data_IF_486409552333
#
_entry.id   IF_486409552333
#
_cell.length_a   1.000
_cell.length_b   1.000
_cell.length_c   1.000
_cell.angle_alpha   90.00
_cell.angle_beta   90.00
_cell.angle_gamma   90.00
#
_symmetry.space_group_name_H-M   'P 1'
#
loop_
_entity.id
_entity.type
_entity.pdbx_description
1 polymer ?
#
# COMPACT_ATOMS: atom_id res chain seq x y z
N UNK A 1 -9.13 40.61 -32.34
CA UNK A 1 -9.72 41.99 -32.36
C UNK A 1 -8.45 42.80 -32.07
N UNK A 2 -7.19 43.02 -32.23
CA UNK A 2 -6.39 43.96 -30.99
C UNK A 2 -6.50 45.35 -31.15
N UNK A 3 -7.08 46.32 -30.54
CA UNK A 3 -7.03 47.66 -30.28
C UNK A 3 -6.00 48.30 -29.87
N UNK A 4 -5.15 48.29 -30.43
CA UNK A 4 -3.78 49.38 -29.26
C UNK A 4 -4.24 50.61 -30.00
N UNK A 5 -4.09 51.42 -29.03
CA UNK A 5 -4.91 52.85 -28.60
C UNK A 5 -2.81 53.75 -28.20
N UNK A 6 -2.10 53.85 -28.97
CA UNK A 6 -0.79 54.88 -28.48
C UNK A 6 -1.75 56.44 -28.59
N UNK A 7 -1.39 56.97 -27.45
CA UNK A 7 -1.33 58.59 -27.37
C UNK A 7 -0.35 59.00 -26.74
N UNK A 8 -0.10 60.16 -27.63
CA UNK A 8 0.83 61.19 -27.14
C UNK A 8 0.73 61.76 -25.60
N UNK A 9 1.76 61.39 -24.85
CA UNK A 9 1.23 62.43 -23.38
C UNK A 9 2.19 63.40 -23.25
N UNK A 10 1.09 64.67 -22.97
CA UNK A 10 1.54 66.02 -22.45
C UNK A 10 1.28 65.99 -21.17
N UNK A 11 1.79 66.52 -20.07
CA UNK A 11 1.82 67.08 -18.74
C UNK A 11 0.40 66.89 -18.29
N UNK A 12 -0.86 67.57 -18.93
CA UNK A 12 -2.29 67.27 -18.37
C UNK A 12 -2.65 65.66 -18.46
N UNK A 13 -2.02 64.81 -19.26
CA UNK A 13 -2.82 63.38 -20.28
C UNK A 13 -2.74 62.42 -19.09
N UNK A 14 -1.31 63.04 -18.53
CA UNK A 14 -0.71 61.95 -17.40
C UNK A 14 -1.85 61.76 -15.84
N UNK A 15 -2.19 63.09 -15.81
CA UNK A 15 -3.07 63.21 -14.76
C UNK A 15 -4.81 62.71 -14.90
N UNK A 16 -5.04 63.04 -16.43
CA UNK A 16 -6.23 62.64 -16.09
C UNK A 16 -5.86 61.29 -16.36
N UNK A 17 -4.88 60.02 -17.11
CA UNK A 17 -4.76 58.99 -16.57
C UNK A 17 -4.76 58.13 -16.03
N UNK A 18 -4.16 58.72 -14.58
CA UNK A 18 -3.80 58.60 -13.23
C UNK A 18 -5.30 58.68 -12.71
N UNK A 19 -6.47 59.32 -12.77
CA UNK A 19 -7.61 59.89 -12.21
C UNK A 19 -8.46 58.37 -12.82
N UNK A 20 -8.25 57.89 -13.99
CA UNK A 20 -9.45 57.13 -14.53
C UNK A 20 -8.89 55.72 -13.98
N UNK A 21 -7.69 55.59 -13.77
CA UNK A 21 -7.16 54.56 -13.33
C UNK A 21 -7.81 54.08 -11.73
N UNK A 22 -7.78 55.19 -11.24
CA UNK A 22 -7.86 54.84 -9.36
C UNK A 22 -9.63 54.80 -9.36
N UNK A 23 -10.55 55.56 -10.51
CA UNK A 23 -11.64 55.02 -10.64
C UNK A 23 -12.07 53.60 -10.80
N UNK A 24 -11.56 53.63 -12.04
CA UNK A 24 -11.27 51.78 -12.02
C UNK A 24 -10.95 50.72 -11.39
N UNK A 25 -10.22 50.99 -10.46
CA UNK A 25 -9.62 50.21 -9.61
C UNK A 25 -10.48 50.12 -8.55
N UNK A 26 -11.01 51.25 -8.03
CA UNK A 26 -12.05 51.00 -6.98
C UNK A 26 -13.68 50.17 -7.42
N UNK A 27 -13.70 50.66 -8.82
CA UNK A 27 -15.40 50.29 -9.52
C UNK A 27 -14.64 48.43 -9.53
N UNK A 28 -13.39 47.94 -9.51
CA UNK A 28 -13.27 46.72 -9.49
C UNK A 28 -12.75 45.93 -8.12
N UNK A 29 -13.34 46.93 -7.40
CA UNK A 29 -12.74 46.59 -5.88
C UNK A 29 -11.40 46.10 -5.38
N UNK A 30 -10.32 46.73 -6.09
CA UNK A 30 -8.92 46.69 -6.13
C UNK A 30 -8.24 48.10 -5.65
N UNK A 31 -9.25 48.74 -5.22
CA UNK A 31 -8.35 50.58 -4.44
C UNK A 31 -7.78 50.18 -3.62
N UNK A 32 -6.54 51.16 -3.36
CA UNK A 32 -5.87 50.90 -1.91
C UNK A 32 -6.87 51.05 -0.93
N UNK A 33 -7.52 51.09 -0.34
CA UNK A 33 -8.33 51.73 0.54
C UNK A 33 -9.07 50.14 0.50
N UNK A 34 -9.65 49.57 -0.67
CA UNK A 34 -10.44 48.02 -0.11
C UNK A 34 -9.48 47.24 0.21
N UNK A 35 -8.21 47.10 -0.62
CA UNK A 35 -7.37 46.50 -0.44
C UNK A 35 -6.65 46.25 1.50
N UNK A 36 -6.66 47.37 1.76
CA UNK A 36 -6.77 47.20 3.59
C UNK A 36 -7.23 46.75 4.22
N UNK A 37 -8.57 46.70 3.68
CA UNK A 37 -9.79 45.99 3.90
C UNK A 37 -10.14 44.30 3.38
N UNK A 38 -9.10 44.06 2.68
CA UNK A 38 -9.78 42.67 1.83
C UNK A 38 -9.10 41.72 2.52
N UNK A 39 -10.00 40.80 3.26
CA UNK A 39 -9.67 39.18 3.74
C UNK A 39 -9.31 38.61 1.86
N UNK A 40 -9.35 38.80 0.85
CA UNK A 40 -9.13 37.81 -0.15
C UNK A 40 -7.40 38.25 -0.81
N UNK A 41 -6.29 37.63 -0.24
CA UNK A 41 -5.63 38.15 -0.80
C UNK A 41 -4.85 36.21 -1.09
N UNK A 42 -4.20 35.66 -1.65
CA UNK A 42 -3.39 35.20 -1.71
C UNK A 42 -1.52 34.96 -1.75
N UNK A 43 -0.90 34.83 -1.22
CA UNK A 43 0.73 34.88 -1.77
C UNK A 43 1.46 33.90 -1.78
N UNK A 44 1.97 32.88 -2.07
CA UNK A 44 2.97 32.07 -2.42
C UNK A 44 4.26 32.60 -2.25
N UNK A 45 5.35 32.27 -1.48
CA UNK A 45 6.43 32.26 -1.49
C UNK A 45 7.19 31.22 -2.04
N UNK A 46 8.29 31.76 -3.09
CA UNK A 46 8.97 30.49 -3.95
C UNK A 46 10.15 30.51 -3.71
N UNK A 47 10.98 29.19 -3.93
CA UNK A 47 11.96 28.81 -3.02
C UNK A 47 13.40 29.99 -3.60
N UNK A 48 13.22 30.32 -4.42
CA UNK A 48 14.38 31.85 -4.57
C UNK A 48 13.54 33.46 -3.54
N UNK A 49 12.95 33.52 -3.02
CA UNK A 49 12.53 34.08 -2.02
C UNK A 49 11.51 35.02 -2.67
N UNK A 50 11.08 34.81 -4.03
CA UNK A 50 10.10 35.50 -4.68
C UNK A 50 9.05 35.74 -3.89
N UNK A 51 7.84 36.61 -4.03
CA UNK A 51 6.30 36.30 -3.55
C UNK A 51 5.43 36.97 -4.65
N UNK A 52 4.58 35.72 -4.92
CA UNK A 52 3.73 36.35 -5.68
C UNK A 52 2.48 36.76 -5.07
N UNK A 53 1.52 37.63 -5.30
CA UNK A 53 0.15 37.78 -4.55
C UNK A 53 -0.75 37.99 -5.87
N UNK A 54 -1.72 37.50 -5.29
CA UNK A 54 -3.03 38.02 -5.92
C UNK A 54 -3.62 38.28 -4.61
N UNK A 55 -4.58 39.41 -5.29
CA UNK A 55 -5.60 40.48 -4.73
C UNK A 55 -6.97 40.33 -5.38
N UNK A 56 -8.05 39.99 -4.54
CA UNK A 56 -9.38 39.46 -5.43
C UNK A 56 -9.78 40.78 -5.23
N UNK A 57 -10.46 41.31 -6.38
CA UNK A 57 -11.44 42.55 -6.07
C UNK A 57 -12.95 42.10 -6.13
N UNK A 58 -14.16 42.71 -6.62
CA UNK A 58 -15.61 41.95 -6.66
C UNK A 58 -15.67 41.56 -7.28
N UNK A 59 -16.90 40.80 -7.66
CA UNK A 59 -17.35 39.86 -8.90
C UNK A 59 -17.93 40.76 -9.80
N UNK A 60 -17.63 40.10 -11.07
CA UNK A 60 -17.72 40.87 -12.14
C UNK A 60 -19.47 40.92 -12.91
N UNK A 61 -20.19 41.80 -12.96
CA UNK A 61 -21.62 41.74 -12.68
C UNK A 61 -22.18 40.81 -14.01
N UNK A 62 -21.96 40.73 -14.90
CA UNK A 62 -22.27 39.75 -15.82
C UNK A 62 -21.58 38.65 -15.93
N UNK A 63 -20.86 38.01 -15.24
CA UNK A 63 -19.76 36.76 -15.29
C UNK A 63 -20.01 36.24 -13.66
N UNK A 64 -19.85 35.18 -13.60
CA UNK A 64 -19.43 34.05 -12.34
C UNK A 64 -17.67 34.50 -11.92
N UNK A 65 -17.02 35.33 -13.06
CA UNK A 65 -15.62 35.95 -12.72
C UNK A 65 -16.27 36.92 -11.57
N UNK A 66 -14.27 36.74 -10.51
CA UNK A 66 -13.62 37.86 -9.94
C UNK A 66 -12.65 39.05 -11.11
N UNK A 67 -12.45 40.25 -10.28
CA UNK A 67 -11.38 41.15 -10.93
C UNK A 67 -10.54 40.70 -10.03
N UNK A 68 -9.06 40.32 -10.68
CA UNK A 68 -7.74 39.96 -10.31
C UNK A 68 -6.79 40.62 -10.73
N UNK A 69 -5.62 41.11 -9.62
CA UNK A 69 -4.82 41.77 -9.31
C UNK A 69 -3.62 41.12 -8.97
N UNK A 70 -1.87 41.22 -9.88
CA UNK A 70 -1.20 40.52 -9.00
C UNK A 70 -0.59 41.40 -9.05
N UNK A 71 0.84 40.76 -7.88
CA UNK A 71 2.01 41.53 -7.44
C UNK A 71 2.67 40.39 -7.26
N UNK A 72 4.48 41.06 -7.35
CA UNK A 72 5.18 40.22 -6.85
C UNK A 72 6.21 41.57 -6.05
N UNK A 73 6.86 40.33 -4.85
CA UNK A 73 7.94 41.19 -4.09
C UNK A 73 6.70 41.92 -3.42
N UNK A 74 5.70 42.54 -2.88
CA UNK A 74 4.94 43.31 -2.24
C UNK A 74 4.57 44.48 -3.83
N UNK A 75 5.12 44.61 -4.63
CA UNK A 75 4.39 45.50 -5.73
C UNK A 75 3.40 45.00 -6.66
N UNK A 76 2.55 45.60 -6.31
CA UNK A 76 1.21 45.20 -7.11
C UNK A 76 1.22 46.29 -8.87
N UNK A 77 1.19 45.17 -9.65
CA UNK A 77 0.62 45.18 -10.95
C UNK A 77 -1.20 46.08 -11.26
N UNK A 78 -1.09 47.32 -10.79
CA UNK A 78 -2.10 48.55 -10.91
C UNK A 78 -2.46 48.49 -12.37
N UNK A 79 -1.77 48.24 -13.55
CA UNK A 79 -2.13 48.19 -14.89
C UNK A 79 -2.94 46.87 -15.66
N UNK A 80 -2.56 46.03 -15.24
CA UNK A 80 -3.08 44.87 -15.48
C UNK A 80 -4.31 44.05 -14.34
N UNK A 81 -5.62 44.33 -14.94
CA UNK A 81 -6.64 43.25 -14.18
C UNK A 81 -7.40 42.32 -15.28
N UNK A 82 -7.25 41.14 -14.14
CA UNK A 82 -7.16 39.94 -14.69
C UNK A 82 -8.74 39.47 -14.65
N UNK A 83 -9.64 38.99 -15.29
CA UNK A 83 -11.15 38.22 -14.81
C UNK A 83 -10.66 36.61 -14.48
N UNK A 84 -10.92 36.71 -13.42
CA UNK A 84 -10.70 34.93 -12.63
C UNK A 84 -12.19 34.09 -12.62
N UNK A 85 -12.09 33.08 -13.09
CA UNK A 85 -13.46 32.30 -13.20
C UNK A 85 -13.44 31.74 -11.72
N UNK A 86 -14.63 32.03 -11.16
CA UNK A 86 -15.00 31.38 -10.07
C UNK A 86 -14.61 29.84 -9.41
N UNK A 87 -14.43 29.24 -10.73
CA UNK A 87 -14.30 27.69 -10.71
C UNK A 87 -12.67 27.44 -10.14
N UNK A 88 -11.79 28.49 -10.54
CA UNK A 88 -10.24 28.73 -10.45
C UNK A 88 -10.48 29.12 -9.30
N UNK A 89 -11.32 30.00 -8.39
CA UNK A 89 -11.31 30.31 -6.53
C UNK A 89 -11.62 29.29 -6.52
N UNK A 90 -12.21 28.22 -6.67
CA UNK A 90 -13.04 27.11 -5.88
C UNK A 90 -11.44 25.87 -5.58
N UNK A 91 -10.73 26.33 -6.03
CA UNK A 91 -9.39 25.55 -6.16
C UNK A 91 -8.70 26.28 -5.15
N UNK A 92 -8.79 27.40 -4.85
CA UNK A 92 -7.76 28.10 -3.95
C UNK A 92 -8.43 28.44 -2.38
N UNK A 93 -9.67 28.38 -2.54
CA UNK A 93 -10.78 28.50 -1.44
C UNK A 93 -11.11 27.32 -0.62
N UNK A 94 -9.85 26.74 -0.10
CA UNK A 94 -10.02 25.72 0.57
C UNK A 94 -9.57 26.17 2.10
N UNK A 95 -10.21 25.27 3.15
CA UNK A 95 -10.05 25.68 4.61
C UNK A 95 -8.70 25.01 4.71
N UNK A 96 -8.14 25.68 5.43
CA UNK A 96 -6.08 25.58 5.94
C UNK A 96 -5.99 24.17 5.87
N UNK A 97 -6.85 23.43 6.33
CA UNK A 97 -6.70 21.92 6.54
C UNK A 97 -6.59 21.06 5.40
N UNK A 98 -6.68 21.87 4.06
CA UNK A 98 -6.60 20.57 2.74
C UNK A 98 -4.84 21.28 1.96
N UNK A 99 -4.85 22.46 2.50
CA UNK A 99 -3.38 23.04 2.11
C UNK A 99 -2.36 21.90 2.60
N UNK A 100 -2.20 21.86 4.01
CA UNK A 100 -1.43 21.15 4.95
C UNK A 100 -1.20 19.64 4.56
N UNK A 101 0.17 19.36 4.79
CA UNK A 101 0.63 18.23 4.60
C UNK A 101 -0.60 17.31 5.80
N UNK A 102 -1.14 15.92 5.20
CA UNK A 102 -1.79 15.03 6.16
C UNK A 102 -0.91 13.91 6.40
N UNK A 103 0.64 13.57 5.77
CA UNK A 103 1.12 12.40 6.04
C UNK A 103 1.47 12.54 7.62
N UNK A 104 1.40 11.29 8.32
CA UNK A 104 1.24 11.79 10.10
C UNK A 104 2.95 10.90 9.99
N UNK A 105 3.15 9.99 9.32
CA UNK A 105 4.13 9.19 9.02
C UNK A 105 4.92 9.34 7.94
N UNK A 106 6.17 9.78 7.69
CA UNK A 106 7.31 10.18 6.46
C UNK A 106 8.39 9.41 6.23
N UNK A 107 8.14 8.16 6.62
CA UNK A 107 9.04 7.04 5.99
C UNK A 107 8.61 6.25 4.96
N UNK A 108 9.76 5.91 4.18
CA UNK A 108 9.59 5.06 2.93
C UNK A 108 9.05 3.22 3.66
N UNK A 109 8.26 2.76 3.03
CA UNK A 109 7.74 1.74 3.21
C UNK A 109 9.33 0.48 3.02
N UNK A 110 9.85 0.59 2.32
CA UNK A 110 10.95 -0.53 1.67
C UNK A 110 11.98 -0.40 3.11
N UNK A 111 12.13 1.14 3.70
CA UNK A 111 13.31 1.23 4.32
C UNK A 111 12.97 0.73 6.23
N UNK A 112 11.44 0.14 6.19
CA UNK A 112 11.01 0.02 7.86
C UNK A 112 11.41 -1.24 8.34
N UNK A 113 11.81 -1.57 9.01
CA UNK A 113 13.33 -2.97 9.29
C UNK A 113 12.34 -3.39 10.69
N UNK A 114 11.74 -2.71 11.54
CA UNK A 114 11.14 -3.42 12.70
C UNK A 114 9.21 -2.56 12.94
N UNK A 115 8.60 -3.32 13.54
CA UNK A 115 7.73 -1.95 14.52
C UNK A 115 7.54 -2.84 15.66
N UNK A 116 6.52 -1.80 16.76
CA UNK A 116 6.41 -2.46 17.77
C UNK A 116 4.46 -1.44 17.65
N UNK A 117 4.04 -2.27 17.87
CA UNK A 117 2.53 -2.14 18.11
C UNK A 117 1.84 -2.50 19.37
N UNK A 118 1.46 -1.42 20.57
CA UNK A 118 1.16 -1.61 21.66
C UNK A 118 -0.25 -1.10 21.53
N UNK A 119 -1.35 -2.17 21.97
CA UNK A 119 -2.67 -2.45 21.63
C UNK A 119 -3.18 -2.24 23.33
N UNK A 120 -3.58 -0.86 24.24
CA UNK A 120 -3.78 -0.77 25.12
C UNK A 120 -5.41 -1.52 25.87
N UNK A 121 -6.10 -1.50 24.18
CA UNK A 121 -7.35 -2.17 25.16
C UNK A 121 -7.00 -3.85 25.97
N UNK A 122 -5.95 -4.36 24.94
CA UNK A 122 -5.69 -5.92 25.43
C UNK A 122 -4.35 -5.96 26.83
N UNK A 123 -3.57 -4.21 26.64
CA UNK A 123 -2.28 -4.38 27.08
C UNK A 123 -0.88 -5.10 26.61
N UNK A 124 -1.72 -5.74 25.13
CA UNK A 124 -0.89 -6.62 24.80
C UNK A 124 0.82 -5.60 23.59
N UNK A 125 1.51 -5.47 24.00
CA UNK A 125 2.51 -5.54 22.99
C UNK A 125 3.10 -6.39 22.41
N UNK A 126 3.12 -6.06 20.97
CA UNK A 126 3.84 -6.99 19.77
C UNK A 126 4.81 -5.97 18.94
N UNK A 127 6.15 -6.77 18.55
CA UNK A 127 6.89 -6.30 18.13
C UNK A 127 7.65 -7.51 17.37
N UNK A 128 7.59 -6.88 15.37
CA UNK A 128 8.28 -7.39 14.42
C UNK A 128 9.59 -6.87 14.02
N UNK A 129 10.47 -7.76 13.26
CA UNK A 129 11.64 -7.41 13.06
C UNK A 129 11.78 -8.23 11.47
N UNK A 130 12.12 -7.59 11.09
CA UNK A 130 12.68 -7.87 9.21
C UNK A 130 14.57 -8.15 9.44
N UNK A 131 14.73 -9.63 8.97
CA UNK A 131 15.88 -9.73 9.30
C UNK A 131 15.92 -10.97 7.90
N UNK A 132 16.98 -10.54 7.13
CA UNK A 132 17.79 -11.55 6.39
C UNK A 132 16.24 -11.66 5.22
N UNK A 133 15.48 -10.65 4.98
CA UNK A 133 14.31 -10.55 4.00
C UNK A 133 13.01 -11.06 4.56
N UNK A 134 13.20 -12.24 5.84
CA UNK A 134 11.82 -12.36 6.41
C UNK A 134 10.96 -11.79 7.94
N UNK A 135 9.87 -11.55 8.12
CA UNK A 135 9.49 -11.02 9.67
C UNK A 135 10.02 -11.82 10.26
N UNK A 136 10.07 -11.83 11.68
CA UNK A 136 10.01 -12.35 12.81
C UNK A 136 9.03 -11.42 13.90
N UNK A 137 7.84 -12.19 14.84
CA UNK A 137 6.90 -11.52 15.62
C UNK A 137 7.36 -12.34 16.66
N UNK A 138 7.48 -11.65 17.56
CA UNK A 138 7.13 -11.49 19.39
C UNK A 138 5.74 -10.27 19.97
N UNK A 139 5.00 -11.55 21.13
CA UNK A 139 4.65 -10.44 21.85
C UNK A 139 4.89 -10.48 23.50
N UNK A 140 6.17 -10.84 23.36
CA UNK A 140 7.26 -11.01 24.83
C UNK A 140 7.14 -12.44 25.41
N UNK A 141 6.02 -13.16 25.11
CA UNK A 141 6.25 -14.29 26.02
C UNK A 141 6.71 -15.06 24.60
N UNK A 142 5.94 -14.96 23.44
CA UNK A 142 7.17 -16.36 22.14
C UNK A 142 7.35 -15.23 21.33
N UNK A 143 8.10 -15.73 20.25
CA UNK A 143 8.26 -15.65 19.04
C UNK A 143 8.22 -16.12 17.79
N UNK A 144 7.66 -15.97 16.68
CA UNK A 144 7.53 -16.82 15.51
C UNK A 144 7.20 -15.76 14.53
N UNK A 145 7.86 -16.77 13.45
CA UNK A 145 7.64 -16.46 12.05
C UNK A 145 6.04 -15.41 11.67
N UNK A 146 7.01 -14.55 11.30
CA UNK A 146 5.75 -13.45 10.56
C UNK A 146 5.16 -13.49 8.82
N UNK A 147 3.78 -13.69 9.35
CA UNK A 147 3.25 -13.23 7.57
C UNK A 147 3.43 -11.96 7.24
N UNK A 148 4.52 -12.05 6.34
CA UNK A 148 5.25 -11.13 5.17
C UNK A 148 3.60 -10.30 4.84
N UNK A 149 2.88 -10.91 4.35
CA UNK A 149 2.04 -10.14 3.71
C UNK A 149 1.04 -9.45 4.87
N UNK A 150 0.38 -10.04 5.86
CA UNK A 150 -0.23 -9.25 6.96
C UNK A 150 0.58 -7.99 7.94
N UNK A 151 2.26 -8.46 8.08
CA UNK A 151 2.83 -7.79 8.70
C UNK A 151 3.22 -6.45 7.72
N UNK A 152 3.36 -6.48 6.38
CA UNK A 152 3.17 -5.33 5.15
C UNK A 152 2.24 -4.81 5.20
N UNK A 153 1.15 -5.44 5.50
CA UNK A 153 -0.29 -4.56 5.42
C UNK A 153 -0.23 -3.53 6.76
N UNK A 154 -0.08 -4.32 7.88
CA UNK A 154 -0.10 -3.52 9.24
C UNK A 154 0.65 -2.13 8.83
N UNK A 155 2.43 -2.35 8.19
CA UNK A 155 3.17 -1.01 7.94
C UNK A 155 2.84 -0.09 7.15
N UNK A 156 1.93 -0.58 6.25
CA UNK A 156 1.33 0.32 5.19
C UNK A 156 0.05 0.84 5.72
N UNK A 157 -0.52 0.02 6.31
CA UNK A 157 -1.46 1.23 7.24
C UNK A 157 -1.35 2.06 7.87
N UNK A 158 0.22 2.19 8.83
CA UNK A 158 0.49 2.98 9.47
C UNK A 158 1.20 4.08 8.98
N UNK A 159 1.88 3.96 7.87
CA UNK A 159 2.49 4.68 6.73
C UNK A 159 1.53 6.19 6.14
N UNK A 160 0.09 4.98 5.74
CA UNK A 160 -1.22 5.54 5.22
C UNK A 160 -1.87 5.99 5.82
N UNK A 161 -1.36 5.99 7.12
CA UNK A 161 -2.12 7.02 7.91
C UNK A 161 -2.55 8.50 7.67
N UNK A 162 -3.49 8.85 7.55
CA UNK A 162 -3.90 10.37 6.53
C UNK A 162 -4.41 10.56 7.51
N UNK A 163 -4.23 12.46 8.17
CA UNK A 163 -5.11 13.29 8.87
C UNK A 163 -5.94 13.86 8.04
N UNK A 164 -7.28 13.53 8.53
CA UNK A 164 -8.75 14.51 7.78
C UNK A 164 -8.83 15.63 8.17
N UNK A 165 -8.28 15.76 9.06
CA UNK A 165 -8.41 17.60 9.63
C UNK A 165 -6.87 17.75 10.70
N UNK A 166 -6.93 18.75 11.27
CA UNK A 166 -6.33 18.98 12.58
C UNK A 166 -6.86 19.61 13.68
N UNK A 167 -7.32 18.84 14.88
CA UNK A 167 -8.07 19.40 16.10
C UNK A 167 -7.44 20.76 16.77
N UNK A 168 -5.85 20.97 16.84
CA UNK A 168 -4.88 21.58 17.24
C UNK A 168 -3.83 21.59 16.07
N UNK A 169 -3.07 22.88 16.14
CA UNK A 169 -2.03 22.91 15.71
C UNK A 169 -0.49 22.62 16.35
N UNK A 170 -0.84 22.93 18.06
CA UNK A 170 0.29 22.60 18.82
C UNK A 170 -0.34 21.27 20.10
N UNK A 171 0.00 20.24 19.78
CA UNK A 171 -0.24 18.64 20.88
C UNK A 171 -0.09 19.48 22.46
N UNK A 172 1.02 19.95 22.37
CA UNK A 172 1.25 20.60 23.95
C UNK A 172 0.65 22.08 25.02
N UNK A 173 -0.31 22.72 23.80
CA UNK A 173 -1.10 23.60 24.14
C UNK A 173 -1.86 23.06 25.17
N UNK A 174 -2.77 23.87 25.83
CA UNK A 174 -3.61 24.12 27.01
C UNK A 174 -5.05 23.30 26.46
N UNK A 175 -5.24 23.61 25.53
CA UNK A 175 -6.64 23.28 24.75
C UNK A 175 -6.66 22.30 24.19
N UNK A 176 -5.49 21.55 23.52
CA UNK A 176 -5.00 20.34 23.35
C UNK A 176 -5.17 18.86 24.11
N UNK A 177 -4.03 19.59 25.35
CA UNK A 177 -3.92 18.82 26.39
C UNK A 177 -5.41 18.59 27.36
N UNK A 178 -6.14 19.68 27.61
CA UNK A 178 -7.81 19.37 27.62
C UNK A 178 -8.20 18.41 26.89
N UNK A 179 -8.15 18.32 25.53
CA UNK A 179 -8.75 17.02 24.83
C UNK A 179 -8.32 15.94 25.13
N UNK A 180 -6.99 15.67 24.82
CA UNK A 180 -6.34 14.45 24.99
C UNK A 180 -6.17 13.48 26.16
N UNK A 181 -6.30 14.41 27.27
CA UNK A 181 -5.88 13.77 28.68
C UNK A 181 -6.86 12.91 29.30
N UNK A 182 -8.42 13.51 29.05
CA UNK A 182 -9.29 12.30 29.37
C UNK A 182 -9.61 10.88 28.26
N UNK A 183 -9.34 11.02 27.38
CA UNK A 183 -9.13 9.94 26.54
C UNK A 183 -8.32 9.02 26.22
N UNK A 184 -8.95 7.97 26.28
CA UNK A 184 -8.05 6.52 26.34
C UNK A 184 -7.16 6.53 25.13
N UNK A 185 -6.27 5.93 25.07
CA UNK A 185 -5.19 6.45 24.27
C UNK A 185 -5.36 4.12 24.08
N UNK A 186 -5.67 4.24 22.64
CA UNK A 186 -6.35 2.52 22.22
C UNK A 186 -4.82 2.13 21.56
N UNK A 187 -3.83 2.89 20.91
CA UNK A 187 -3.12 2.45 19.95
C UNK A 187 -1.73 3.05 20.10
N UNK A 188 -0.16 2.16 20.21
CA UNK A 188 0.68 3.14 19.88
C UNK A 188 1.35 1.88 19.18
N UNK A 189 1.96 2.73 17.86
CA UNK A 189 2.79 2.41 16.41
C UNK A 189 3.50 2.79 16.67
N UNK A 190 5.12 2.21 16.94
CA UNK A 190 6.11 2.49 16.36
C UNK A 190 6.78 2.06 15.08
N UNK A 191 7.28 2.69 13.93
CA UNK A 191 7.98 2.39 12.76
C UNK A 191 9.39 2.10 13.01
N UNK A 192 10.34 1.80 12.86
CA UNK A 192 11.88 1.62 12.78
C UNK A 192 12.44 1.28 11.57
N UNK A 193 13.26 2.55 10.91
CA UNK A 193 13.93 2.08 9.84
C UNK A 193 15.44 2.20 10.25
N UNK A 194 16.55 1.88 9.42
CA UNK A 194 17.70 1.77 10.16
C UNK A 194 18.43 3.07 10.48
N UNK A 195 17.83 4.27 10.04
CA UNK A 195 18.25 5.89 10.36
C UNK A 195 17.37 6.34 11.09
N UNK A 196 16.28 6.05 11.47
CA UNK A 196 14.95 6.68 12.44
C UNK A 196 14.30 6.27 12.82
N UNK A 197 13.34 6.28 13.64
CA UNK A 197 11.88 6.03 14.06
C UNK A 197 11.15 6.99 14.49
N UNK A 198 10.02 6.52 14.10
CA UNK A 198 8.66 7.87 14.08
C UNK A 198 7.86 6.60 15.03
N UNK A 199 6.66 7.60 15.98
CA UNK A 199 5.89 6.94 16.76
C UNK A 199 4.33 7.62 16.76
N UNK A 200 3.67 6.56 16.54
CA UNK A 200 1.43 7.51 16.64
C UNK A 200 1.20 6.97 17.74
N UNK A 201 0.65 7.70 18.55
CA UNK A 201 -0.39 7.30 19.38
C UNK A 201 -1.74 7.53 19.20
N UNK A 202 -2.58 6.97 18.83
CA UNK A 202 -4.31 7.09 18.48
C UNK A 202 -4.71 7.25 19.81
N UNK A 203 -6.07 7.91 20.02
CA UNK A 203 -7.13 8.75 20.93
C UNK A 203 -8.12 8.72 20.36
N UNK A 204 -9.55 7.76 21.08
CA UNK A 204 -10.24 7.40 20.59
C UNK A 204 -11.76 8.94 21.67
N UNK A 205 -12.29 9.44 20.75
CA UNK A 205 -13.31 9.95 21.54
C UNK A 205 -14.43 9.06 21.43
N UNK A 206 -15.82 8.92 21.93
CA UNK A 206 -16.74 8.10 21.93
C UNK A 206 -17.84 9.18 22.25
N UNK A 207 -19.14 9.51 21.23
CA UNK A 207 -20.32 10.21 21.48
C UNK A 207 -21.57 9.06 21.02
N UNK A 208 -22.90 10.19 21.80
CA UNK A 208 -23.82 9.88 20.97
C UNK A 208 -24.43 10.54 19.96
N UNK A 209 -24.60 10.58 18.75
CA UNK A 209 -24.92 11.29 17.52
C UNK A 209 -26.31 11.08 17.07
N UNK A 210 -27.34 11.78 17.21
CA UNK A 210 -29.24 11.33 16.75
C UNK A 210 -28.70 10.05 17.52
N UNK A 211 -28.85 9.73 18.90
CA UNK A 211 -29.41 8.59 19.84
C UNK A 211 -28.39 7.38 18.85
N UNK A 212 -27.14 7.44 17.95
CA UNK A 212 -26.47 6.24 17.43
C UNK A 212 -25.08 6.49 17.97
N UNK A 213 -24.13 5.37 18.52
CA UNK A 213 -22.84 5.46 18.66
C UNK A 213 -21.85 6.24 17.90
N UNK A 214 -21.66 6.87 18.13
CA UNK A 214 -19.87 7.49 16.83
C UNK A 214 -18.75 7.76 17.73
N UNK A 215 -18.19 7.47 16.99
CA UNK A 215 -16.39 7.73 17.39
C UNK A 215 -15.71 8.65 16.21
N UNK A 216 -14.65 10.00 16.93
CA UNK A 216 -13.55 10.29 16.80
C UNK A 216 -12.18 9.88 17.25
N UNK A 217 -11.49 9.66 16.03
CA UNK A 217 -9.82 9.58 16.78
C UNK A 217 -9.00 10.87 16.26
N UNK A 218 -7.91 10.60 17.02
CA UNK A 218 -7.00 12.16 17.13
C UNK A 218 -6.02 10.79 17.30
N UNK A 219 -4.59 11.41 16.49
CA UNK A 219 -3.54 10.84 16.89
C UNK A 219 -2.30 11.89 17.02
N UNK A 220 -1.58 11.74 17.75
CA UNK A 220 -0.31 12.86 17.88
C UNK A 220 0.75 11.46 17.57
N UNK A 221 2.30 12.19 17.07
CA UNK A 221 3.59 12.01 16.87
C UNK A 221 4.52 13.02 17.65
N UNK A 222 5.04 12.20 18.62
CA UNK A 222 6.27 13.00 19.20
C UNK A 222 6.65 13.87 17.82
N UNK A 223 7.23 13.22 17.24
CA UNK A 223 7.81 13.82 15.64
C UNK A 223 6.96 15.38 15.06
N UNK A 224 5.90 15.16 15.15
CA UNK A 224 5.22 16.36 14.92
C UNK A 224 4.45 17.52 15.90
N UNK A 225 4.40 18.52 15.68
CA UNK A 225 3.32 19.64 16.36
C UNK A 225 1.98 19.02 16.56
N UNK A 226 1.14 18.81 15.41
CA UNK A 226 -0.48 18.66 15.48
C UNK A 226 -1.00 17.52 16.22
N UNK A 227 -2.00 17.64 16.67
CA UNK A 227 -3.15 17.07 16.99
C UNK A 227 -3.80 16.53 15.49
N UNK A 228 -4.09 15.85 15.39
CA UNK A 228 -4.39 14.92 13.60
C UNK A 228 -5.61 14.30 14.22
N UNK A 229 -6.85 15.00 13.56
CA UNK A 229 -8.45 14.12 13.54
C UNK A 229 -7.91 13.02 12.21
N UNK A 230 -7.98 11.67 12.36
CA UNK A 230 -8.43 10.50 11.60
C UNK A 230 -9.75 10.05 11.50
N UNK A 231 -9.80 9.04 10.40
CA UNK A 231 -10.89 8.53 10.12
C UNK A 231 -11.09 7.22 11.10
N UNK A 232 -12.00 7.17 11.68
CA UNK A 232 -12.44 5.81 12.35
C UNK A 232 -11.97 4.33 11.53
N UNK A 233 -12.66 4.19 10.56
CA UNK A 233 -12.29 2.82 9.83
C UNK A 233 -10.81 2.77 9.68
N UNK A 234 -9.87 3.71 10.14
CA UNK A 234 -8.31 3.90 9.91
C UNK A 234 -7.89 2.82 10.82
N UNK A 235 -8.43 2.91 12.14
CA UNK A 235 -7.72 2.38 13.50
C UNK A 235 -7.94 0.69 13.12
N UNK A 236 -8.71 0.37 12.80
CA UNK A 236 -9.45 -1.06 12.59
C UNK A 236 -8.23 -1.78 11.75
N UNK A 237 -7.34 -1.19 10.60
CA UNK A 237 -6.10 -1.44 9.76
C UNK A 237 -5.14 -1.10 10.72
N UNK A 238 -4.75 -0.56 11.86
CA UNK A 238 -3.78 -0.94 12.66
C UNK A 238 -3.93 -1.99 13.82
N UNK A 239 -5.00 -2.10 14.05
CA UNK A 239 -5.49 -2.88 15.20
C UNK A 239 -5.02 -4.04 14.70
N UNK A 240 -3.90 -4.90 14.78
CA UNK A 240 -3.62 -6.46 14.82
C UNK A 240 -3.25 -7.01 16.34
N UNK A 241 -3.75 -8.28 15.94
CA UNK A 241 -3.45 -9.35 17.15
C UNK A 241 -1.97 -9.93 16.71
N UNK A 242 -0.99 -10.61 17.94
CA UNK A 242 -0.18 -11.67 17.88
C UNK A 242 -0.25 -12.18 16.34
N UNK A 243 -1.60 -13.42 16.67
CA UNK A 243 -2.05 -14.21 15.77
C UNK A 243 -2.72 -13.28 14.46
N UNK A 244 -2.64 -12.63 14.24
CA UNK A 244 -2.98 -11.58 13.15
C UNK A 244 -1.76 -11.49 12.13
N UNK A 245 -0.33 -11.37 12.62
CA UNK A 245 0.62 -11.25 12.47
C UNK A 245 1.56 -12.33 12.10
N UNK A 246 1.73 -13.11 12.78
CA UNK A 246 2.56 -14.55 12.75
C UNK A 246 1.61 -15.52 11.55
N UNK A 247 2.79 -16.04 11.21
CA UNK A 247 2.71 -16.66 10.15
C UNK A 247 1.44 -18.09 10.39
N UNK A 248 0.82 -17.78 9.12
CA UNK A 248 -0.88 -18.65 8.74
C UNK A 248 -0.84 -19.35 7.99
N UNK A 249 0.50 -19.41 6.70
CA UNK A 249 0.49 -20.34 5.47
C UNK A 249 1.80 -20.77 5.59
N UNK A 250 1.62 -22.26 5.00
CA UNK A 250 2.98 -22.66 4.84
C UNK A 250 3.57 -22.78 3.29
N UNK A 251 2.91 -21.84 2.11
CA UNK A 251 3.67 -20.96 1.60
C UNK A 251 2.55 -20.14 1.17
N UNK A 252 3.58 -18.76 0.78
CA UNK A 252 3.10 -17.25 0.95
C UNK A 252 2.11 -17.25 -0.51
N UNK A 253 1.24 -16.29 -0.61
CA UNK A 253 -0.18 -16.68 -1.74
C UNK A 253 0.98 -16.02 -2.85
N UNK A 254 1.46 -15.19 -3.49
CA UNK A 254 2.66 -14.66 -4.38
C UNK A 254 3.60 -15.96 -4.62
N UNK A 255 4.43 -16.93 -3.90
CA UNK A 255 5.01 -17.93 -3.84
C UNK A 255 4.42 -19.12 -5.00
N UNK A 256 3.17 -19.35 -4.37
CA UNK A 256 2.77 -19.67 -5.34
C UNK A 256 2.83 -20.72 -6.34
N UNK A 257 2.65 -19.12 -7.20
CA UNK A 257 2.98 -19.11 -8.33
C UNK A 257 4.40 -19.31 -9.51
N UNK A 258 5.36 -18.96 -8.13
CA UNK A 258 6.44 -19.29 -8.67
C UNK A 258 7.55 -20.89 -8.22
N UNK A 259 6.21 -21.60 -7.94
CA UNK A 259 6.81 -22.83 -7.43
C UNK A 259 5.95 -24.02 -8.61
N UNK A 260 7.51 -23.79 -9.68
CA UNK A 260 7.80 -24.74 -10.72
C UNK A 260 8.56 -26.50 -10.35
N UNK A 261 8.63 -26.60 -9.36
CA UNK A 261 9.32 -28.22 -8.62
C UNK A 261 8.40 -27.92 -7.61
N UNK A 262 7.75 -29.49 -7.60
CA UNK A 262 7.11 -30.44 -6.40
C UNK A 262 8.04 -31.75 -6.21
N UNK A 263 8.82 -31.84 -4.93
CA UNK A 263 8.88 -33.10 -4.64
C UNK A 263 8.24 -33.88 -3.32
N UNK A 264 7.60 -34.86 -3.10
CA UNK A 264 7.24 -35.59 -2.21
C UNK A 264 7.42 -36.86 -1.87
N UNK A 265 8.10 -36.76 -0.61
CA UNK A 265 8.30 -37.93 -0.09
C UNK A 265 7.69 -38.79 0.85
N UNK A 266 6.72 -39.65 0.48
CA UNK A 266 6.26 -40.55 1.71
C UNK A 266 6.75 -42.00 2.59
N UNK A 267 6.75 -42.02 3.54
CA UNK A 267 7.08 -42.73 4.43
C UNK A 267 5.65 -43.34 4.89
N UNK A 268 5.57 -44.69 4.81
CA UNK A 268 4.05 -45.45 5.61
C UNK A 268 3.76 -46.77 5.35
N UNK A 269 2.87 -46.77 4.81
CA UNK A 269 2.22 -48.11 4.55
C UNK A 269 1.91 -48.23 2.91
N UNK A 270 2.21 -46.96 2.47
CA UNK A 270 2.16 -47.14 1.22
C UNK A 270 3.01 -45.90 0.59
N UNK A 271 4.47 -46.29 0.78
CA UNK A 271 5.28 -45.29 0.53
C UNK A 271 5.98 -45.00 -0.98
N UNK A 272 6.27 -43.44 -1.27
CA UNK A 272 6.36 -43.53 -2.69
C UNK A 272 6.87 -42.35 -2.77
N UNK A 273 7.51 -42.41 -3.95
CA UNK A 273 8.36 -40.88 -4.13
C UNK A 273 8.28 -39.81 -5.56
N UNK A 274 7.48 -38.99 -5.29
CA UNK A 274 7.61 -38.11 -6.40
C UNK A 274 8.41 -36.88 -6.48
N UNK A 275 8.63 -36.54 -7.95
CA UNK A 275 9.50 -35.48 -8.27
C UNK A 275 8.76 -34.87 -9.38
N UNK A 276 7.84 -33.58 -9.47
CA UNK A 276 7.17 -32.69 -10.21
C UNK A 276 8.37 -31.65 -10.31
N UNK A 277 7.82 -31.25 -12.57
CA UNK A 277 8.28 -29.90 -12.69
C UNK A 277 7.47 -29.14 -13.62
N UNK A 278 7.14 -28.04 -13.63
CA UNK A 278 6.92 -27.41 -14.45
C UNK A 278 8.03 -26.81 -15.53
N UNK A 279 7.58 -27.34 -16.93
CA UNK A 279 8.19 -26.49 -18.10
C UNK A 279 6.77 -26.08 -19.42
N UNK A 280 7.31 -25.40 -19.84
CA UNK A 280 6.34 -25.08 -20.54
C UNK A 280 4.62 -24.91 -20.18
N UNK A 281 4.44 -24.48 -18.78
CA UNK A 281 3.49 -24.62 -18.10
C UNK A 281 2.73 -25.10 -17.98
N UNK A 282 3.57 -26.74 -18.00
CA UNK A 282 2.70 -27.53 -17.77
C UNK A 282 3.97 -28.61 -16.65
N UNK A 283 2.84 -29.22 -16.09
CA UNK A 283 3.50 -30.41 -14.81
C UNK A 283 3.90 -31.06 -15.49
N UNK A 284 5.11 -32.30 -15.36
CA UNK A 284 5.90 -33.29 -15.97
C UNK A 284 6.49 -34.01 -14.45
N UNK A 285 6.07 -35.46 -14.96
CA UNK A 285 6.90 -36.60 -14.03
C UNK A 285 7.73 -37.23 -14.86
N UNK A 286 9.32 -36.58 -14.69
CA UNK A 286 10.33 -36.65 -15.39
C UNK A 286 10.37 -35.98 -16.99
N UNK A 287 9.77 -36.82 -18.47
CA UNK A 287 9.86 -36.72 -19.41
C UNK A 287 8.37 -36.42 -19.80
N UNK A 288 7.17 -37.03 -18.78
CA UNK A 288 5.96 -37.44 -19.14
C UNK A 288 4.93 -35.76 -18.38
N UNK A 289 4.02 -35.31 -19.18
CA UNK A 289 3.00 -34.86 -18.91
C UNK A 289 2.10 -35.07 -17.89
N UNK A 290 1.19 -34.84 -16.94
CA UNK A 290 0.90 -35.00 -15.78
C UNK A 290 -0.66 -33.91 -15.70
N UNK A 291 -1.68 -34.17 -15.36
CA UNK A 291 -2.55 -33.38 -14.81
C UNK A 291 -1.91 -32.61 -13.66
N UNK A 292 -1.75 -31.10 -14.21
CA UNK A 292 -1.72 -30.42 -12.78
C UNK A 292 -2.60 -29.86 -12.09
N UNK A 293 -3.92 -30.10 -11.91
CA UNK A 293 -4.87 -29.74 -10.98
C UNK A 293 -4.45 -30.47 -9.68
N UNK A 294 -4.21 -31.77 -9.51
CA UNK A 294 -3.92 -32.02 -7.81
C UNK A 294 -2.97 -31.26 -7.23
N UNK A 295 -1.99 -30.90 -8.17
CA UNK A 295 -0.88 -30.09 -7.54
C UNK A 295 -0.94 -28.69 -6.96
N UNK A 296 -1.66 -27.69 -8.14
CA UNK A 296 -2.48 -26.66 -7.96
C UNK A 296 -2.93 -26.60 -6.75
N UNK A 297 -4.04 -27.65 -7.05
CA UNK A 297 -5.05 -27.58 -5.50
C UNK A 297 -3.95 -27.58 -4.51
N UNK A 298 -3.07 -28.25 -4.25
CA UNK A 298 -2.14 -28.96 -3.41
C UNK A 298 -1.67 -27.32 -2.56
N UNK A 299 -1.05 -27.04 -3.65
CA UNK A 299 -0.08 -25.53 -3.18
C UNK A 299 -0.91 -24.56 -3.08
N UNK A 300 -2.68 -24.07 -3.80
CA UNK A 300 -3.74 -23.31 -3.25
C UNK A 300 -4.28 -23.88 -1.74
N UNK A 301 -3.90 -25.22 -1.47
CA UNK A 301 -4.62 -25.15 -0.03
C UNK A 301 -3.00 -25.09 0.54
N UNK A 302 -2.18 -25.47 0.76
CA UNK A 302 -0.84 -24.80 1.63
C UNK A 302 -0.71 -23.07 1.29
N UNK A 303 -1.16 -22.56 0.86
CA UNK A 303 -1.38 -21.10 0.42
C UNK A 303 -2.93 -20.66 0.74
N UNK A 304 -3.64 -21.15 1.26
CA UNK A 304 -4.92 -20.43 1.60
C UNK A 304 -5.55 -20.89 3.04
N UNK A 305 -4.50 -22.11 3.85
CA UNK A 305 -4.69 -22.73 5.11
C UNK A 305 -4.53 -21.87 6.17
N UNK A 306 -4.95 -21.94 7.16
CA UNK A 306 -4.57 -21.14 8.04
C UNK A 306 -4.11 -22.05 9.55
N UNK A 307 -3.30 -21.50 9.87
CA UNK A 307 -2.39 -22.95 10.97
C UNK A 307 -2.54 -22.39 11.98
N UNK A 308 -3.20 -23.02 13.18
CA UNK A 308 -4.04 -22.67 14.22
C UNK A 308 -3.28 -22.93 15.18
N UNK A 309 -2.23 -23.67 15.68
CA UNK A 309 -1.37 -23.25 16.50
C UNK A 309 -0.10 -23.72 16.02
N UNK A 310 0.97 -22.71 16.67
CA UNK A 310 2.40 -22.95 16.57
C UNK A 310 3.06 -23.63 17.73
N UNK A 311 3.53 -25.15 17.99
CA UNK A 311 4.63 -25.09 18.80
C UNK A 311 5.49 -25.38 18.96
N UNK A 312 6.64 -24.87 19.67
CA UNK A 312 7.97 -24.98 20.17
C UNK A 312 7.97 -26.55 20.16
N UNK A 313 8.73 -27.00 19.03
CA UNK A 313 8.92 -28.62 19.71
C UNK A 313 10.12 -29.01 20.83
N UNK A 314 9.61 -29.90 21.89
CA UNK A 314 10.50 -30.90 21.94
C UNK A 314 10.69 -31.93 20.89
N UNK A 315 11.13 -31.63 19.89
CA UNK A 315 10.94 -32.80 18.12
C UNK A 315 11.75 -34.43 18.99
N UNK A 316 10.94 -35.14 19.34
CA UNK A 316 11.47 -36.22 19.38
C UNK A 316 10.60 -37.45 19.36
N UNK A 317 9.43 -37.02 18.61
CA UNK A 317 8.65 -37.98 18.36
C UNK A 317 7.87 -37.89 16.95
N UNK A 318 8.43 -38.02 15.49
CA UNK A 318 7.60 -38.16 14.39
C UNK A 318 7.41 -39.03 14.57
N UNK A 319 6.20 -39.40 13.49
CA UNK A 319 5.34 -40.85 13.38
C UNK A 319 6.46 -41.39 12.17
N UNK A 320 6.12 -43.15 12.02
CA UNK A 320 6.11 -43.83 10.98
C UNK A 320 5.75 -43.24 9.79
N UNK A 321 4.58 -42.72 9.81
CA UNK A 321 3.58 -42.27 8.67
C UNK A 321 3.63 -40.60 8.63
N UNK A 322 4.39 -40.36 7.71
CA UNK A 322 5.23 -39.09 7.32
C UNK A 322 5.19 -38.57 5.83
N UNK A 323 4.77 -37.33 5.10
CA UNK A 323 4.70 -36.89 3.85
C UNK A 323 5.91 -36.00 3.89
N UNK A 324 6.87 -35.90 3.59
CA UNK A 324 7.59 -34.72 3.23
C UNK A 324 7.50 -33.87 2.05
N UNK A 325 7.42 -32.62 1.72
CA UNK A 325 7.49 -32.13 1.06
C UNK A 325 8.72 -30.81 0.40
N UNK A 326 9.20 -30.58 -0.68
CA UNK A 326 10.02 -29.79 -1.01
C UNK A 326 9.17 -29.22 -2.36
N UNK A 327 8.97 -28.03 -2.07
CA UNK A 327 8.69 -26.86 -3.25
C UNK A 327 9.73 -25.94 -3.54
N UNK A 328 9.81 -25.25 -4.87
CA UNK A 328 10.57 -24.58 -5.01
C UNK A 328 10.32 -23.89 -6.42
N UNK A 329 11.45 -23.26 -6.84
CA UNK A 329 11.61 -22.39 -8.25
C UNK A 329 12.29 -22.96 -9.06
N UNK A 330 13.13 -23.92 -8.98
CA UNK A 330 14.00 -24.74 -9.61
C UNK A 330 13.91 -26.16 -8.44
N UNK A 331 15.06 -27.68 -8.95
CA UNK A 331 14.73 -28.01 -8.35
C UNK A 331 16.43 -28.25 -7.79
N UNK A 332 17.14 -26.92 -7.60
CA UNK A 332 18.45 -26.49 -6.80
C UNK A 332 17.98 -25.30 -6.12
N UNK A 333 16.66 -24.21 -6.15
CA UNK A 333 16.17 -23.29 -5.60
C UNK A 333 14.74 -23.83 -4.59
N UNK A 334 14.95 -24.96 -3.79
CA UNK A 334 14.55 -25.13 -2.78
C UNK A 334 13.79 -24.03 -1.69
N UNK A 335 12.51 -23.81 -1.67
CA UNK A 335 12.14 -22.30 -1.47
C UNK A 335 11.45 -22.95 -0.18
N UNK A 336 10.63 -24.42 0.50
CA UNK A 336 9.90 -24.33 1.20
C UNK A 336 10.10 -26.21 1.67
N UNK A 337 10.27 -26.76 2.57
CA UNK A 337 10.49 -28.04 3.04
C UNK A 337 9.94 -27.86 4.84
N UNK A 338 8.65 -29.37 3.90
CA UNK A 338 7.82 -29.44 4.92
C UNK A 338 7.80 -30.80 5.41
N UNK A 339 7.53 -31.65 6.40
CA UNK A 339 7.24 -32.60 7.07
C UNK A 339 6.29 -32.58 7.35
N UNK A 340 5.33 -33.37 6.95
CA UNK A 340 3.59 -33.38 7.90
C UNK A 340 3.73 -34.86 8.27
N UNK A 341 3.23 -34.70 9.52
CA UNK A 341 3.02 -36.32 10.43
C UNK A 341 1.80 -36.47 11.13
N UNK A 342 1.46 -37.67 11.37
CA UNK A 342 -0.09 -38.03 12.28
C UNK A 342 0.90 -38.29 13.78
N UNK A 343 0.14 -37.63 14.31
CA UNK A 343 -0.31 -37.76 16.19
C UNK A 343 -1.37 -37.52 16.79
N UNK A 344 -1.47 -38.34 17.33
CA UNK A 344 -2.86 -38.69 18.02
C UNK A 344 -4.08 -38.40 17.12
N UNK A 345 -4.24 -38.83 16.18
CA UNK A 345 -5.76 -38.69 15.29
C UNK A 345 -5.28 -37.41 14.48
N UNK A 346 -4.56 -36.46 15.06
CA UNK A 346 -4.16 -35.24 14.31
C UNK A 346 -3.06 -35.08 13.39
N UNK A 347 -2.66 -34.17 12.23
CA UNK A 347 -1.92 -33.72 10.92
C UNK A 347 -0.99 -32.92 11.98
N UNK A 348 0.01 -32.88 11.62
CA UNK A 348 0.93 -32.12 11.92
C UNK A 348 1.99 -31.65 10.98
N UNK A 349 2.25 -30.46 10.91
CA UNK A 349 3.47 -30.35 10.10
C UNK A 349 5.08 -29.60 10.95
N UNK A 350 6.11 -29.94 10.50
CA UNK A 350 7.32 -29.35 10.80
C UNK A 350 7.73 -28.41 9.37
N UNK A 351 8.32 -27.24 10.02
CA UNK A 351 9.07 -26.46 9.10
C UNK A 351 10.48 -26.79 8.97
N UNK A 352 10.93 -27.72 8.22
CA UNK A 352 12.58 -28.22 8.11
C UNK A 352 13.46 -26.65 8.27
N UNK A 353 13.24 -26.04 7.27
CA UNK A 353 13.87 -25.01 6.62
C UNK A 353 14.38 -24.00 7.97
N UNK A 354 13.60 -24.12 9.20
CA UNK A 354 14.00 -23.13 10.06
C UNK A 354 14.26 -23.67 10.81
N UNK A 355 15.50 -22.41 11.56
CA UNK A 355 16.75 -23.36 12.94
C UNK A 355 15.56 -23.85 14.30
N UNK A 356 14.23 -23.09 14.34
CA UNK A 356 13.53 -23.19 15.57
C UNK A 356 12.28 -24.64 15.22
N UNK A 357 12.80 -25.22 14.16
CA UNK A 357 11.82 -26.66 13.86
C UNK A 357 10.54 -26.37 14.24
N UNK A 358 9.17 -25.17 13.81
CA UNK A 358 8.15 -25.07 14.26
C UNK A 358 7.06 -25.94 13.67
N UNK A 359 6.46 -26.82 14.57
CA UNK A 359 5.89 -27.59 14.73
C UNK A 359 4.42 -27.14 14.71
N UNK A 360 3.27 -27.17 13.64
CA UNK A 360 1.83 -26.42 13.66
C UNK A 360 0.66 -27.89 13.36
N UNK A 361 -0.34 -27.70 13.99
CA UNK A 361 -1.63 -28.14 13.76
C UNK A 361 -2.25 -27.96 11.98
N UNK A 362 -1.91 -29.02 11.46
CA UNK A 362 -3.43 -28.41 10.14
C UNK A 362 -4.63 -28.44 10.62
N UNK A 363 -5.31 -27.63 9.72
CA UNK A 363 -6.46 -27.54 9.46
C UNK A 363 -7.31 -28.64 8.75
N UNK A 364 -8.66 -29.17 9.11
CA UNK A 364 -9.07 -30.40 8.38
C UNK A 364 -8.83 -30.13 6.91
N UNK A 365 -9.33 -28.90 6.49
CA UNK A 365 -9.10 -28.50 4.97
C UNK A 365 -7.69 -28.97 4.29
N UNK A 366 -6.48 -28.52 5.24
CA UNK A 366 -5.38 -28.51 4.22
C UNK A 366 -5.29 -30.76 4.43
N UNK A 367 -5.70 -31.16 5.52
CA UNK A 367 -5.59 -32.54 5.59
C UNK A 367 -6.01 -33.07 4.52
N UNK A 368 -6.81 -32.66 3.93
CA UNK A 368 -7.93 -33.84 3.21
C UNK A 368 -7.14 -33.07 2.11
N UNK A 369 -6.79 -32.54 1.70
CA UNK A 369 -5.52 -32.03 0.49
C UNK A 369 -4.13 -32.35 0.37
N UNK A 370 -4.11 -33.35 1.57
CA UNK A 370 -2.39 -33.68 1.33
C UNK A 370 -2.32 -35.00 0.57
N UNK A 371 -1.59 -35.18 -0.09
CA UNK A 371 -1.04 -36.24 -1.30
C UNK A 371 -0.63 -37.63 -0.45
N UNK A 372 -1.29 -37.95 0.06
CA UNK A 372 -1.35 -39.28 0.93
C UNK A 372 -1.33 -40.84 0.01
N UNK A 373 -1.36 -40.92 -0.67
CA UNK A 373 -1.27 -41.58 -2.28
C UNK A 373 -0.66 -41.36 -3.48
N UNK A 374 0.06 -41.87 -4.10
CA UNK A 374 0.30 -41.90 -5.44
C UNK A 374 -0.74 -41.60 -6.44
N UNK A 375 -1.93 -42.37 -6.05
CA UNK A 375 -3.31 -41.49 -6.71
C UNK A 375 -3.12 -40.13 -7.38
N UNK A 376 -2.75 -39.38 -6.00
CA UNK A 376 -3.07 -38.04 -6.00
C UNK A 376 -2.02 -37.68 -7.42
N UNK A 377 -1.33 -38.06 -7.72
CA UNK A 377 -0.38 -37.94 -9.83
C UNK A 377 -1.05 -38.68 -10.10
N UNK A 378 -2.52 -37.99 -10.95
CA UNK A 378 -2.70 -38.76 -12.13
C UNK A 378 -1.42 -39.25 -13.07
N UNK A 379 -1.86 -40.73 -13.83
CA UNK A 379 -0.84 -41.23 -14.34
C UNK A 379 -0.84 -40.60 -15.58
N UNK A 380 0.69 -40.48 -16.16
CA UNK A 380 0.95 -39.49 -16.95
C UNK A 380 0.09 -39.57 -18.70
N UNK A 381 -0.51 -38.58 -19.02
CA UNK A 381 -0.83 -38.78 -20.09
C UNK A 381 0.22 -39.11 -21.42
N UNK A 382 0.13 -40.19 -22.13
CA UNK A 382 0.87 -40.43 -23.53
C UNK A 382 0.82 -39.29 -24.31
N UNK A 383 1.98 -39.32 -24.22
CA UNK A 383 2.67 -37.68 -25.19
C UNK A 383 2.04 -38.44 -26.48
N UNK A 384 0.84 -37.56 -27.32
CA UNK A 384 0.43 -37.63 -28.68
C UNK A 384 1.32 -37.01 -29.24
N UNK A 385 2.39 -37.92 -30.13
CA UNK A 385 3.34 -37.49 -31.07
C UNK A 385 2.38 -36.66 -31.78
N UNK A 386 2.51 -35.19 -32.05
CA UNK A 386 1.90 -34.85 -33.15
C UNK A 386 2.78 -35.35 -34.67
N UNK A 387 1.97 -35.33 -35.44
CA UNK A 387 2.25 -36.26 -36.41
C UNK A 387 3.34 -35.38 -36.99
N UNK A 388 4.67 -35.72 -37.32
CA UNK A 388 5.82 -35.30 -38.22
C UNK A 388 4.40 -35.02 -39.27
N UNK A 389 4.32 -33.85 -39.39
CA UNK A 389 4.04 -33.40 -41.04
C UNK A 389 5.06 -33.67 -41.83
N UNK A 390 5.20 -34.41 -42.21
CA UNK A 390 5.69 -35.07 -43.68
C UNK A 390 5.21 -34.28 -44.92
N UNK A 391 5.10 -33.34 -45.25
CA UNK A 391 5.15 -32.50 -46.30
C UNK A 391 6.06 -31.96 -46.50
N UNK A 392 7.11 -32.72 -46.91
CA UNK A 392 8.11 -32.48 -47.69
C UNK A 392 8.00 -32.56 -49.03
N UNK A 393 7.99 -31.57 -50.09
CA UNK A 393 8.38 -31.88 -51.31
C UNK A 393 7.02 -32.39 -52.66
N UNK A 394 6.31 -31.60 -53.07
CA UNK A 394 5.73 -31.41 -54.41
C UNK A 394 4.91 -30.25 -54.62
N UNK A 395 5.68 -29.45 -55.42
CA UNK A 395 5.31 -28.42 -56.87
C UNK A 395 6.89 -28.18 -57.55
N UNK A 396 7.54 -28.94 -58.49
CA UNK A 396 6.93 -28.86 -59.55
C UNK A 396 7.53 -27.44 -60.26
N UNK A 397 8.48 -27.89 -61.12
CA UNK A 397 8.75 -26.92 -62.18
C UNK A 397 7.41 -26.38 -63.32
N UNK A 398 7.79 -25.07 -63.59
CA UNK A 398 7.91 -24.89 -65.13
C UNK A 398 7.27 -23.50 -65.24
N UNK A 399 7.81 -22.77 -66.48
CA UNK A 399 7.62 -21.65 -67.32
C UNK A 399 7.20 -20.75 -66.96
N UNK A 400 8.22 -19.81 -67.86
CA UNK A 400 8.55 -18.18 -67.53
C UNK A 400 7.38 -17.37 -68.96
N UNK A 401 7.46 -16.24 -68.63
CA UNK A 401 7.05 -15.49 -69.84
C UNK A 401 7.82 -14.20 -69.59
N UNK A 402 8.85 -13.63 -71.01
CA UNK A 402 9.31 -12.42 -71.15
C UNK A 402 8.29 -11.41 -70.71
N UNK A 403 8.51 -10.30 -69.83
CA UNK A 403 8.25 -9.25 -70.78
C UNK A 403 8.80 -7.77 -70.70
N UNK A 404 9.71 -7.17 -71.41
CA UNK A 404 10.68 -6.26 -71.68
C UNK A 404 9.37 -4.92 -71.70
N UNK A 405 10.39 -3.56 -71.56
CA UNK A 405 9.52 -1.87 -71.73
C UNK A 405 9.89 -1.77 -70.21
N UNK A 406 9.83 -0.46 -70.16
CA UNK A 406 10.77 0.61 -71.11
C UNK A 406 10.07 1.92 -70.48
N UNK A 407 11.23 2.32 -69.46
CA UNK A 407 11.30 4.12 -69.70
C UNK A 407 12.41 4.30 -68.30
#
# INVERSE_FOLDING_TARGET
MLWQKSFIVTKNGAILAIWKRATLLDEYGLSEKRRADADRKVAVELADGKTLELIFGIKHPATDAYFVMHGENGKLDETHIFLLESSALSAIDKPLAQWRDKRIFTLAQNEVRSFELVVKKTGKTIRGKLDGGDWSVTDGTQSLPGDTDAVNALVSAGLFLNARGFAFDDQKSTDAQKLLKPLPQVIELKLTTEATSQTIRLFERTFTDQGKKASVLYAVSPEASPVFEIETSAATRVTKTFDDLRLRKLVQAMDRFGINTLKIDRKGPKPFTKLTEQREGKWRDKDRIIDGTPINRFLDALSGAALSQATLPRATELSTNTVHVEAGMSSTEIRYDYTFFEKSGKWWVLDEKRPERLIFELTPELRNTLPLTESFFPDPQPIKEDPISDDADEHSEADGHDHEMGN
#
